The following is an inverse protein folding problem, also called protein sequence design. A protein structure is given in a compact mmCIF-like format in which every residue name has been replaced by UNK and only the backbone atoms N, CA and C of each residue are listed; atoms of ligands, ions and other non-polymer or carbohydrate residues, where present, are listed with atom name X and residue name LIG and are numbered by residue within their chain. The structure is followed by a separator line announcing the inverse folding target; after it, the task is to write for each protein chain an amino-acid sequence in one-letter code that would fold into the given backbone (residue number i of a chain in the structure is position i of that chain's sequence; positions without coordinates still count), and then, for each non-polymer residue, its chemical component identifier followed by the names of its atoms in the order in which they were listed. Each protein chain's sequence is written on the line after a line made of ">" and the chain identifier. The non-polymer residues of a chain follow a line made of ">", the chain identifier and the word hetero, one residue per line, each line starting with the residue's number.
data_IF_161078905270
#
_entry.id   IF_161078905270
#
_cell.length_a   1.000
_cell.length_b   1.000
_cell.length_c   1.000
_cell.angle_alpha   90.00
_cell.angle_beta   90.00
_cell.angle_gamma   90.00
#
_symmetry.space_group_name_H-M   'P 1'
#
loop_
_entity.id
_entity.type
_entity.pdbx_description
1 polymer ?
#
# COMPACT_ATOMS: atom_id res chain seq x y z
N UNK A 1 -10.35 -27.28 -3.20
CA UNK A 1 -10.31 -26.23 -2.10
C UNK A 1 -9.86 -24.86 -2.00
N UNK A 2 -9.28 -24.41 -3.07
CA UNK A 2 -9.54 -22.49 -2.95
C UNK A 2 -10.82 -21.99 -3.47
N UNK A 3 -11.73 -22.59 -4.24
CA UNK A 3 -12.98 -21.88 -4.16
C UNK A 3 -13.68 -21.55 -2.84
N UNK A 4 -13.52 -22.67 -2.20
CA UNK A 4 -14.09 -22.68 -0.98
C UNK A 4 -13.25 -22.19 0.40
N UNK A 5 -12.15 -21.77 -0.05
CA UNK A 5 -11.00 -20.49 0.86
C UNK A 5 -11.73 -19.10 0.33
N UNK A 6 -11.65 -18.65 -0.75
CA UNK A 6 -12.01 -17.64 -1.60
C UNK A 6 -13.61 -17.25 -1.49
N UNK A 7 -14.33 -18.37 -1.07
CA UNK A 7 -15.66 -18.13 -0.73
C UNK A 7 -16.25 -17.53 0.55
N UNK A 8 -14.96 -17.87 1.72
CA UNK A 8 -15.18 -18.05 3.07
C UNK A 8 -14.32 -16.59 3.70
N UNK A 9 -13.95 -15.81 2.32
CA UNK A 9 -13.11 -14.66 2.99
C UNK A 9 -14.29 -13.47 2.97
N UNK A 10 -15.20 -13.51 1.82
CA UNK A 10 -16.16 -12.58 1.54
C UNK A 10 -17.09 -12.50 3.14
N UNK A 11 -17.50 -13.70 3.75
CA UNK A 11 -18.46 -14.29 4.77
C UNK A 11 -17.90 -13.49 6.15
N UNK A 12 -16.63 -13.43 5.68
CA UNK A 12 -15.66 -12.78 7.47
C UNK A 12 -15.94 -11.18 7.17
N UNK A 13 -15.49 -10.68 6.03
CA UNK A 13 -15.84 -9.19 6.05
C UNK A 13 -16.74 -8.42 5.15
N UNK A 14 -18.08 -9.01 5.60
CA UNK A 14 -19.38 -8.05 4.89
C UNK A 14 -19.37 -6.76 5.08
N UNK A 15 -19.02 -6.55 6.83
CA UNK A 15 -19.31 -5.31 7.09
C UNK A 15 -17.80 -4.16 6.92
N UNK A 16 -16.76 -5.04 6.30
CA UNK A 16 -15.76 -3.59 5.33
C UNK A 16 -15.96 -3.76 3.81
N UNK A 17 -16.79 -4.64 3.28
CA UNK A 17 -17.25 -4.41 2.07
C UNK A 17 -18.20 -3.48 2.42
N UNK A 18 -19.12 -3.80 3.16
CA UNK A 18 -20.59 -3.12 3.38
C UNK A 18 -20.04 -1.56 3.43
N UNK A 19 -18.82 -1.55 4.64
CA UNK A 19 -18.02 -0.47 4.75
C UNK A 19 -17.53 0.50 3.07
N UNK A 20 -17.10 -0.20 3.03
CA UNK A 20 -16.39 0.37 1.50
C UNK A 20 -16.97 0.50 0.09
N UNK A 21 -18.66 0.19 0.46
CA UNK A 21 -19.31 0.93 -0.61
C UNK A 21 -20.08 2.20 -0.27
N UNK A 22 -20.38 1.97 1.35
CA UNK A 22 -21.33 3.34 1.69
C UNK A 22 -19.95 4.80 1.85
N UNK A 23 -19.00 4.73 2.18
CA UNK A 23 -18.12 5.85 2.09
C UNK A 23 -17.35 6.07 1.16
N UNK A 24 -17.40 7.39 1.14
CA UNK A 24 -16.68 7.93 -0.58
C UNK A 24 -15.72 7.84 -0.29
N UNK A 25 -14.77 7.59 0.60
CA UNK A 25 -13.18 7.06 0.54
C UNK A 25 -12.97 5.67 0.73
N UNK A 26 -12.39 6.02 -0.43
CA UNK A 26 -11.76 4.21 -1.20
C UNK A 26 -10.40 4.29 -0.69
N UNK A 27 -9.59 2.46 -1.12
CA UNK A 27 -8.16 2.46 -0.03
C UNK A 27 -7.15 2.88 -1.51
N UNK A 28 -7.41 3.82 -2.48
CA UNK A 28 -6.69 3.84 -3.61
C UNK A 28 -5.38 4.94 -2.88
N UNK A 29 -5.52 6.00 -2.02
CA UNK A 29 -4.54 6.36 -0.94
C UNK A 29 -3.48 5.46 -0.51
N UNK A 30 -4.08 4.28 0.27
CA UNK A 30 -3.67 3.45 0.94
C UNK A 30 -2.61 2.31 -0.20
N UNK A 31 -3.58 2.48 -0.86
CA UNK A 31 -2.67 1.07 -2.22
C UNK A 31 -1.06 2.31 -2.87
N UNK A 32 -1.56 3.23 -3.04
CA UNK A 32 -0.91 3.66 -3.60
C UNK A 32 0.54 3.96 -3.19
N UNK A 33 0.45 4.23 -1.59
CA UNK A 33 1.71 4.25 -0.51
C UNK A 33 1.84 2.49 -0.61
N UNK A 34 1.44 1.45 -0.30
CA UNK A 34 1.78 0.36 -0.55
C UNK A 34 2.27 0.05 -1.88
N UNK A 35 1.65 0.54 -2.65
CA UNK A 35 2.58 0.05 -4.25
C UNK A 35 3.96 0.87 -4.48
N UNK A 36 3.85 2.51 -3.75
CA UNK A 36 5.73 2.89 -3.89
C UNK A 36 6.62 2.19 -3.07
N UNK A 37 5.84 2.32 -1.80
CA UNK A 37 6.84 1.22 -0.79
C UNK A 37 7.40 -0.20 -1.38
N UNK A 38 6.75 -1.10 -2.05
CA UNK A 38 6.63 -2.39 -2.64
C UNK A 38 7.95 -2.24 -3.56
N UNK A 39 7.87 -1.29 -4.46
CA UNK A 39 8.38 -0.67 -5.76
C UNK A 39 9.88 -0.20 -5.14
N UNK A 40 10.36 0.55 -3.82
CA UNK A 40 11.48 0.48 -3.49
C UNK A 40 12.18 -0.49 -3.09
N UNK A 41 11.24 -1.04 -2.48
CA UNK A 41 11.55 -3.09 -1.52
C UNK A 41 12.74 -3.43 -3.30
N UNK A 42 11.38 -3.53 -4.19
CA UNK A 42 11.69 -4.79 -4.94
C UNK A 42 12.77 -3.78 -6.03
N UNK A 43 13.36 -2.74 -6.52
CA UNK A 43 14.73 -2.27 -6.90
C UNK A 43 15.72 -2.31 -5.92
N UNK A 44 15.52 -2.90 -4.72
CA UNK A 44 16.89 -3.38 -3.50
C UNK A 44 17.15 -4.24 -3.69
N UNK A 45 16.25 -5.51 -4.08
CA UNK A 45 16.66 -6.41 -4.45
C UNK A 45 16.65 -7.69 -3.08
N UNK A 46 16.14 -7.24 -1.93
CA UNK A 46 16.61 -7.50 -0.62
C UNK A 46 17.53 -6.90 -0.11
N UNK A 47 18.29 -5.97 -0.27
CA UNK A 47 18.98 -5.65 0.44
C UNK A 47 19.23 -4.58 1.38
N UNK A 48 17.62 -4.25 1.64
CA UNK A 48 17.18 -3.56 2.26
C UNK A 48 16.59 -3.96 3.23
N UNK A 49 17.22 -3.68 4.86
CA UNK A 49 16.87 -4.07 5.74
C UNK A 49 15.57 -2.41 6.03
N UNK A 50 14.74 -2.85 7.37
CA UNK A 50 14.07 -1.80 7.51
C UNK A 50 14.21 -0.38 7.95
N UNK A 51 15.11 -0.09 8.02
CA UNK A 51 15.81 1.12 8.81
C UNK A 51 16.26 1.48 7.00
N UNK A 52 16.56 0.83 6.59
CA UNK A 52 17.31 1.40 5.16
C UNK A 52 15.34 1.99 4.19
N UNK A 53 15.09 1.07 4.15
CA UNK A 53 13.52 0.95 3.47
C UNK A 53 13.07 2.43 4.15
N UNK A 54 13.06 2.40 4.96
CA UNK A 54 12.29 3.51 5.77
C UNK A 54 13.07 5.00 5.22
N UNK A 55 14.31 4.66 5.44
CA UNK A 55 15.54 5.95 5.15
C UNK A 55 14.40 6.52 3.45
N UNK A 56 14.79 5.83 2.86
CA UNK A 56 14.29 5.80 1.08
C UNK A 56 12.90 6.01 1.11
N UNK A 57 12.02 5.68 2.03
CA UNK A 57 10.85 6.06 1.77
C UNK A 57 10.75 7.35 1.94
N UNK A 58 10.85 7.56 3.23
CA UNK A 58 10.91 9.36 4.05
C UNK A 58 11.69 10.10 2.99
N UNK A 59 12.64 9.87 2.38
CA UNK A 59 13.40 10.96 1.52
C UNK A 59 12.43 10.61 0.37
N UNK A 60 12.38 9.71 -0.44
CA UNK A 60 11.19 9.49 -1.92
C UNK A 60 9.78 10.57 -1.16
N UNK A 61 9.60 10.41 -0.24
CA UNK A 61 8.00 10.81 0.15
C UNK A 61 8.18 12.45 0.57
N UNK A 62 9.18 12.81 0.61
CA UNK A 62 9.47 14.10 0.67
C UNK A 62 9.43 14.95 -0.43
N UNK A 63 8.72 15.79 -1.39
CA UNK A 63 8.83 16.47 -2.79
C UNK A 63 10.27 17.56 -2.40
N UNK A 64 11.12 17.08 -3.56
CA UNK A 64 12.08 17.77 -3.69
C UNK A 64 11.22 18.87 -4.36
N UNK A 65 11.44 19.93 -2.84
CA UNK A 65 10.76 21.48 -3.38
C UNK A 65 11.60 21.81 -4.52
N UNK A 66 10.73 21.63 -5.60
CA UNK A 66 10.74 22.08 -7.14
C UNK A 66 11.82 23.75 -6.78
N UNK A 67 13.26 23.95 -6.63
CA UNK A 67 13.16 25.56 -6.58
C UNK A 67 12.97 25.74 -8.31
N UNK A 68 11.55 26.67 -8.05
CA UNK A 68 11.00 27.45 -9.22
C UNK A 68 12.37 28.55 -9.32
N UNK A 69 13.52 28.49 -10.28
CA UNK A 69 13.98 29.42 -11.29
C UNK A 69 13.23 29.80 -12.37
#
# INVERSE_FOLDING_TARGET
>A
MILHAFLRGPDRDHDAVNAALALPHGAGPAEGVSTKIKRIARQMHGRAGFTLLRHRVLLGQHPLRHHRM
#
